data_IF_531814123290
#
_entry.id   IF_531814123290
#
_cell.length_a   1.000
_cell.length_b   1.000
_cell.length_c   1.000
_cell.angle_alpha   90.00
_cell.angle_beta   90.00
_cell.angle_gamma   90.00
#
_symmetry.space_group_name_H-M   'P 1'
#
loop_
_entity.id
_entity.type
_entity.pdbx_description
1 polymer ?
#
# COMPACT_ATOMS: atom_id res chain seq x y z
N UNK A 1 8.76 40.98 -62.36
CA UNK A 1 8.30 39.72 -62.04
C UNK A 1 6.91 39.72 -60.77
N UNK A 2 5.45 40.44 -60.80
CA UNK A 2 4.61 40.08 -59.82
C UNK A 2 4.41 38.63 -59.32
N UNK A 3 4.80 38.76 -57.84
CA UNK A 3 4.76 37.35 -57.07
C UNK A 3 3.18 37.26 -56.70
N UNK A 4 2.95 35.77 -57.43
CA UNK A 4 0.77 35.47 -57.29
C UNK A 4 0.80 35.36 -56.62
N UNK A 5 0.24 36.30 -55.03
CA UNK A 5 -0.25 36.23 -53.87
C UNK A 5 -1.08 35.27 -53.83
N UNK A 6 -1.85 34.63 -54.96
CA UNK A 6 -3.44 34.06 -54.23
C UNK A 6 -2.80 32.74 -54.67
N UNK A 7 -1.96 32.42 -54.84
CA UNK A 7 -1.43 31.57 -55.25
C UNK A 7 -0.35 30.34 -53.97
N UNK A 8 -0.24 31.02 -53.12
CA UNK A 8 0.40 31.25 -51.79
C UNK A 8 -0.50 31.03 -50.78
N UNK A 9 -1.48 31.69 -50.74
CA UNK A 9 -2.53 31.63 -50.37
C UNK A 9 -3.67 30.64 -49.76
N UNK A 10 -3.88 30.07 -51.24
CA UNK A 10 -4.66 28.73 -51.58
C UNK A 10 -3.15 27.50 -50.77
N UNK A 11 -2.29 27.39 -51.38
CA UNK A 11 -1.69 26.59 -50.50
C UNK A 11 -1.65 26.46 -49.43
N UNK A 12 -1.38 27.83 -48.41
CA UNK A 12 -1.57 27.89 -47.02
C UNK A 12 -2.70 27.27 -46.48
N UNK A 13 -4.07 27.49 -47.18
CA UNK A 13 -5.22 26.82 -46.67
C UNK A 13 -5.07 25.51 -46.89
N UNK A 14 -4.87 24.50 -47.70
CA UNK A 14 -4.82 23.53 -48.16
C UNK A 14 -3.77 22.80 -47.00
N UNK A 15 -2.55 23.50 -46.82
CA UNK A 15 -1.92 23.01 -45.96
C UNK A 15 -2.71 23.07 -44.39
N UNK A 16 -3.06 23.95 -43.97
CA UNK A 16 -3.86 23.94 -42.79
C UNK A 16 -5.12 22.85 -42.70
N UNK A 17 -5.78 22.51 -43.65
CA UNK A 17 -7.02 21.79 -43.70
C UNK A 17 -6.23 20.38 -43.60
N UNK A 18 -5.54 20.27 -44.56
CA UNK A 18 -4.71 18.83 -43.98
C UNK A 18 -4.15 18.78 -42.65
N UNK A 19 -3.38 20.15 -41.86
CA UNK A 19 -3.24 19.57 -40.35
C UNK A 19 -4.23 19.67 -39.87
N UNK A 20 -5.30 20.36 -39.46
CA UNK A 20 -6.34 20.24 -38.99
C UNK A 20 -7.05 18.72 -39.34
N UNK A 21 -7.38 18.02 -40.13
CA UNK A 21 -7.41 16.89 -40.48
C UNK A 21 -6.82 15.81 -40.04
N UNK A 22 -5.22 15.85 -40.33
CA UNK A 22 -4.48 15.18 -39.01
C UNK A 22 -4.62 15.04 -37.90
N UNK A 23 -4.68 16.38 -37.32
CA UNK A 23 -4.69 16.81 -35.64
C UNK A 23 -6.09 15.79 -35.04
N UNK A 24 -7.17 16.01 -36.24
CA UNK A 24 -8.66 15.53 -35.25
C UNK A 24 -8.52 14.08 -35.53
N UNK A 25 -7.94 13.20 -36.59
CA UNK A 25 -7.57 11.92 -36.76
C UNK A 25 -6.40 11.48 -35.23
N UNK A 26 -5.50 12.43 -35.02
CA UNK A 26 -4.63 11.67 -33.71
C UNK A 26 -5.11 11.97 -32.70
N UNK A 27 -5.72 13.01 -32.44
CA UNK A 27 -5.90 13.39 -30.76
C UNK A 27 -6.55 12.65 -30.20
N UNK A 28 -7.65 11.92 -30.60
CA UNK A 28 -8.64 10.52 -29.66
C UNK A 28 -7.31 9.36 -29.34
N UNK A 29 -6.49 9.04 -30.42
CA UNK A 29 -5.32 8.73 -30.14
C UNK A 29 -4.18 8.75 -28.59
N UNK A 30 -4.10 9.77 -28.72
CA UNK A 30 -3.30 11.07 -27.51
C UNK A 30 -4.74 10.95 -26.46
N UNK A 31 -5.44 11.35 -26.77
CA UNK A 31 -6.68 11.10 -25.71
C UNK A 31 -6.61 9.86 -24.96
N UNK A 32 -6.82 8.34 -25.38
CA UNK A 32 -6.85 7.20 -25.02
C UNK A 32 -5.67 7.23 -24.66
N UNK A 33 -4.59 7.30 -25.17
CA UNK A 33 -3.25 7.28 -24.02
C UNK A 33 -2.93 7.53 -22.98
N UNK A 34 -3.60 8.98 -22.73
CA UNK A 34 -3.45 9.73 -21.56
C UNK A 34 -4.34 9.34 -20.50
N UNK A 35 -5.49 9.16 -21.10
CA UNK A 35 -7.18 8.88 -20.16
C UNK A 35 -7.03 7.43 -19.41
N UNK A 36 -6.33 6.28 -20.58
CA UNK A 36 -6.13 4.80 -20.27
C UNK A 36 -5.49 4.50 -18.84
N UNK A 37 -4.13 5.34 -18.80
CA UNK A 37 -3.38 4.97 -17.62
C UNK A 37 -4.04 5.95 -16.39
N UNK A 38 -4.84 6.75 -16.65
CA UNK A 38 -5.89 7.72 -15.52
C UNK A 38 -6.57 6.98 -14.84
N UNK A 39 -7.62 5.89 -15.97
CA UNK A 39 -8.38 4.78 -15.45
C UNK A 39 -8.09 3.62 -14.99
N UNK A 40 -6.82 3.31 -15.40
CA UNK A 40 -6.28 2.11 -14.65
C UNK A 40 -5.72 2.55 -13.35
N UNK A 41 -5.12 3.72 -13.14
CA UNK A 41 -4.91 4.24 -11.79
C UNK A 41 -6.01 4.03 -10.90
N UNK A 42 -7.10 4.86 -11.27
CA UNK A 42 -8.16 5.15 -10.45
C UNK A 42 -9.01 4.01 -10.09
N UNK A 43 -8.78 2.34 -10.90
CA UNK A 43 -9.55 1.76 -10.82
C UNK A 43 -9.01 0.65 -9.73
N UNK A 44 -7.65 0.63 -9.99
CA UNK A 44 -6.31 0.14 -8.45
C UNK A 44 -6.71 0.06 -7.83
N UNK A 45 -7.06 2.01 -7.55
CA UNK A 45 -7.14 2.58 -6.02
C UNK A 45 -8.43 1.88 -5.29
N UNK A 46 -9.59 1.92 -6.28
CA UNK A 46 -10.77 1.50 -5.63
C UNK A 46 -10.68 0.09 -5.50
N UNK A 47 -10.06 -1.06 -6.29
CA UNK A 47 -10.29 -1.77 -6.40
C UNK A 47 -9.26 -2.47 -4.42
N UNK A 48 -8.17 -1.82 -4.18
CA UNK A 48 -7.57 -1.97 -2.98
C UNK A 48 -7.82 -1.32 -2.06
N UNK A 49 -8.81 -0.55 -2.29
CA UNK A 49 -9.53 0.13 -1.05
C UNK A 49 -10.20 -0.69 -0.53
N UNK A 50 -11.15 -1.41 -1.60
CA UNK A 50 -12.28 -2.10 -0.96
C UNK A 50 -11.37 -3.62 -0.18
N UNK A 51 -10.28 -4.19 -1.04
CA UNK A 51 -9.27 -5.09 -0.58
C UNK A 51 -9.19 -5.13 0.87
N UNK A 52 -8.69 -3.48 1.15
CA UNK A 52 -8.35 -3.59 2.75
C UNK A 52 -9.44 -3.49 3.89
N UNK A 53 -10.92 -2.48 2.98
CA UNK A 53 -11.57 -2.82 4.23
C UNK A 53 -12.01 -4.23 4.37
N UNK A 54 -12.24 -4.97 3.57
CA UNK A 54 -12.20 -6.67 3.96
C UNK A 54 -11.25 -7.23 4.70
N UNK A 55 -9.71 -6.78 5.39
CA UNK A 55 -9.03 -7.52 6.18
C UNK A 55 -9.00 -6.99 7.55
N UNK A 56 -9.50 -8.06 8.37
CA UNK A 56 -9.51 -8.19 10.08
C UNK A 56 -8.45 -7.87 10.49
N UNK A 57 -7.76 -7.30 11.43
CA UNK A 57 -6.64 -6.68 12.06
C UNK A 57 -6.80 -7.26 13.45
N UNK A 58 -5.95 -7.76 13.92
CA UNK A 58 -5.23 -7.94 15.46
C UNK A 58 -4.62 -7.64 15.62
N UNK A 59 -4.22 -7.19 17.16
CA UNK A 59 -3.39 -6.15 17.59
C UNK A 59 -2.50 -7.22 18.74
N UNK A 60 -1.71 -7.90 18.62
CA UNK A 60 -0.61 -8.93 19.54
C UNK A 60 0.06 -8.26 20.76
N UNK A 61 0.11 -8.10 22.22
CA UNK A 61 0.72 -7.91 22.85
C UNK A 61 1.99 -8.41 22.72
N UNK A 62 3.16 -7.92 23.25
CA UNK A 62 4.39 -9.17 23.50
C UNK A 62 4.74 -8.58 24.68
N UNK A 63 4.68 -9.87 25.85
CA UNK A 63 4.92 -9.57 26.88
C UNK A 63 6.44 -9.57 27.48
N UNK A 64 7.42 -9.03 27.52
CA UNK A 64 8.98 -9.72 27.47
C UNK A 64 9.33 -9.98 29.30
N UNK A 65 9.51 -11.06 29.55
CA UNK A 65 10.34 -10.95 30.55
C UNK A 65 11.68 -10.49 30.97
N UNK A 66 11.71 -9.68 32.42
CA UNK A 66 12.80 -8.74 32.46
C UNK A 66 14.29 -9.64 32.21
N UNK A 67 14.01 -10.64 32.28
CA UNK A 67 15.24 -12.04 32.78
C UNK A 67 15.73 -12.42 31.15
N UNK A 68 15.04 -12.01 30.65
CA UNK A 68 16.01 -12.46 29.26
C UNK A 68 17.34 -11.92 28.75
N UNK A 69 18.13 -12.59 28.53
CA UNK A 69 19.87 -12.20 28.44
C UNK A 69 20.36 -13.02 27.19
N UNK A 70 18.84 -12.93 26.06
CA UNK A 70 19.29 -13.61 24.31
C UNK A 70 19.76 -12.37 23.77
N UNK A 71 20.67 -12.61 23.15
CA UNK A 71 21.19 -11.67 22.08
C UNK A 71 20.51 -11.39 20.67
N UNK A 72 20.76 -9.87 20.59
CA UNK A 72 19.73 -9.47 19.76
C UNK A 72 19.73 -10.26 18.53
N UNK A 73 20.62 -11.10 18.31
CA UNK A 73 20.73 -12.04 16.92
C UNK A 73 19.02 -12.64 16.58
N UNK A 74 18.73 -12.86 17.82
CA UNK A 74 17.21 -13.58 17.55
C UNK A 74 16.47 -13.00 17.33
N UNK A 75 16.31 -11.33 17.56
CA UNK A 75 14.77 -10.45 17.09
C UNK A 75 15.57 -10.32 15.26
N UNK A 76 16.69 -10.48 15.32
CA UNK A 76 17.06 -10.29 13.76
C UNK A 76 16.72 -11.49 13.07
N UNK A 77 16.14 -12.66 13.23
CA UNK A 77 15.80 -14.24 13.08
C UNK A 77 13.87 -13.98 13.21
N UNK A 78 13.24 -13.45 14.14
CA UNK A 78 12.46 -12.81 13.92
C UNK A 78 11.86 -12.12 13.45
N UNK A 79 12.68 -11.11 12.65
CA UNK A 79 11.75 -10.43 12.02
C UNK A 79 12.49 -10.90 10.10
N UNK A 80 13.34 -11.20 9.78
CA UNK A 80 13.58 -11.67 8.84
C UNK A 80 12.93 -13.45 8.51
N UNK A 81 11.83 -13.88 9.25
CA UNK A 81 11.03 -14.43 9.51
C UNK A 81 9.64 -13.74 8.66
N UNK A 82 9.38 -13.16 10.01
CA UNK A 82 8.21 -12.01 9.52
C UNK A 82 8.21 -11.72 8.32
N UNK A 83 9.41 -10.66 7.30
CA UNK A 83 9.84 -10.19 6.48
C UNK A 83 9.40 -11.08 5.16
N UNK A 84 9.49 -12.62 5.55
CA UNK A 84 9.33 -13.45 4.17
C UNK A 84 7.94 -13.71 3.73
N UNK A 85 7.47 -13.69 5.18
CA UNK A 85 5.38 -13.75 5.49
C UNK A 85 5.19 -12.38 4.53
N UNK A 86 5.60 -11.20 4.24
CA UNK A 86 5.08 -9.94 3.81
C UNK A 86 5.37 -9.99 2.36
N UNK A 87 6.38 -11.05 2.13
CA UNK A 87 6.85 -10.81 0.88
C UNK A 87 5.72 -11.70 -0.26
N UNK A 88 4.52 -11.22 -0.79
CA UNK A 88 3.62 -11.78 -1.65
C UNK A 88 4.10 -11.20 -2.97
N UNK A 89 4.20 -11.98 -3.40
CA UNK A 89 4.25 -12.15 -5.23
C UNK A 89 3.00 -12.37 -5.57
N UNK A 90 1.91 -12.07 -5.63
CA UNK A 90 0.45 -12.11 -6.15
C UNK A 90 0.61 -12.27 -7.70
N UNK A 91 -0.49 -13.24 -8.43
CA UNK A 91 -0.84 -13.32 -9.68
C UNK A 91 -1.05 -11.89 -10.25
N UNK A 92 -1.10 -11.74 -11.66
CA UNK A 92 -1.68 -10.21 -12.24
C UNK A 92 -3.14 -10.79 -12.03
N UNK A 93 -3.97 -11.16 -11.80
CA UNK A 93 -5.54 -11.21 -11.25
C UNK A 93 -5.33 -11.11 -10.08
N UNK A 94 -4.76 -11.27 -9.42
CA UNK A 94 -4.99 -10.87 -7.84
C UNK A 94 -4.85 -9.40 -7.76
N UNK A 95 -3.69 -8.65 -8.21
CA UNK A 95 -3.20 -7.64 -8.59
C UNK A 95 -4.23 -6.47 -8.89
N UNK A 96 -4.74 -7.10 -10.49
CA UNK A 96 -5.57 -6.45 -11.07
C UNK A 96 -7.19 -6.66 -10.94
N UNK A 97 -7.56 -7.60 -10.69
CA UNK A 97 -9.16 -7.82 -10.14
C UNK A 97 -9.60 -8.04 -8.93
N UNK A 98 -8.53 -8.43 -7.74
CA UNK A 98 -8.86 -8.22 -6.64
C UNK A 98 -8.35 -7.13 -5.84
N UNK A 99 -7.23 -6.69 -6.55
CA UNK A 99 -6.73 -5.31 -5.72
C UNK A 99 -5.69 -5.77 -4.51
N UNK A 100 -5.42 -7.30 -4.46
CA UNK A 100 -4.69 -7.52 -3.57
C UNK A 100 -3.42 -6.94 -3.61
N UNK A 101 -3.06 -6.15 -2.15
CA UNK A 101 -2.20 -5.53 -1.94
C UNK A 101 -1.28 -6.41 -0.72
N UNK A 102 0.40 -5.74 -0.78
CA UNK A 102 1.04 -6.53 -0.04
C UNK A 102 1.25 -6.72 1.13
N UNK A 103 1.09 -7.48 1.86
CA UNK A 103 1.00 -7.97 3.10
C UNK A 103 2.09 -7.71 4.08
N UNK A 104 1.23 -6.73 5.08
CA UNK A 104 2.47 -5.63 5.49
C UNK A 104 1.76 -5.96 7.42
N UNK A 105 3.03 -5.90 7.90
CA UNK A 105 2.74 -5.86 9.72
C UNK A 105 3.29 -4.44 10.14
N UNK A 106 2.80 -3.84 11.59
CA UNK A 106 3.35 -3.03 12.35
C UNK A 106 3.95 -3.69 13.61
N UNK A 107 5.25 -2.77 13.75
CA UNK A 107 5.33 -3.45 14.93
C UNK A 107 5.50 -1.69 15.70
N UNK A 108 4.70 -1.59 17.16
CA UNK A 108 4.44 -0.69 17.77
C UNK A 108 4.96 -0.23 18.91
N UNK A 109 5.25 0.81 19.30
CA UNK A 109 6.21 0.93 21.25
C UNK A 109 5.32 1.88 21.69
N UNK A 110 4.50 1.76 22.66
CA UNK A 110 3.56 2.14 22.92
C UNK A 110 3.69 2.42 24.87
N UNK A 111 3.86 3.92 25.42
CA UNK A 111 3.53 4.10 26.72
C UNK A 111 2.46 4.78 27.29
N UNK A 112 2.12 3.84 28.27
CA UNK A 112 0.92 4.45 28.99
C UNK A 112 1.37 4.41 30.15
N UNK A 113 1.71 5.50 31.22
CA UNK A 113 1.31 6.24 32.10
C UNK A 113 3.02 5.94 32.82
N UNK A 114 3.99 5.67 31.71
CA UNK A 114 5.32 5.76 31.94
C UNK A 114 5.86 3.81 31.36
N UNK A 115 4.65 2.67 31.64
CA UNK A 115 5.01 1.72 31.29
C UNK A 115 5.18 0.97 29.67
N UNK A 116 5.90 0.45 29.30
CA UNK A 116 6.01 0.20 28.03
C UNK A 116 5.77 -0.73 27.41
N UNK A 117 4.90 -0.89 25.95
CA UNK A 117 4.13 -1.92 26.04
C UNK A 117 4.70 -2.17 24.30
N UNK A 118 4.97 -3.44 24.05
CA UNK A 118 5.50 -3.60 22.75
C UNK A 118 4.00 -4.28 21.89
N UNK A 119 3.48 -4.07 20.65
CA UNK A 119 2.49 -4.35 20.24
C UNK A 119 2.99 -4.55 18.24
N UNK A 120 2.10 -5.45 17.79
CA UNK A 120 2.20 -6.31 16.65
C UNK A 120 0.91 -6.15 16.25
N UNK A 121 0.81 -5.25 14.95
CA UNK A 121 -0.29 -5.28 14.25
C UNK A 121 -0.39 -6.10 13.07
N UNK A 122 -1.08 -6.91 13.01
CA UNK A 122 -1.13 -8.07 11.96
C UNK A 122 -2.39 -8.46 11.26
N UNK A 123 -2.50 -9.11 10.05
CA UNK A 123 -3.60 -9.86 9.64
C UNK A 123 -3.91 -10.95 10.76
N UNK A 124 -5.15 -11.29 10.97
CA UNK A 124 -5.97 -11.99 11.75
C UNK A 124 -5.33 -13.71 11.18
N UNK A 125 -5.37 -13.73 10.12
CA UNK A 125 -4.96 -15.14 8.78
C UNK A 125 -3.57 -14.94 9.38
N UNK A 126 -2.27 -14.12 9.58
CA UNK A 126 -1.08 -14.36 10.07
C UNK A 126 -1.13 -14.42 11.68
N UNK A 127 -1.97 -14.49 12.28
CA UNK A 127 -1.28 -14.59 14.49
C UNK A 127 -0.77 -15.55 14.34
N UNK A 128 -0.83 -16.82 14.02
CA UNK A 128 -0.65 -18.01 14.16
C UNK A 128 0.98 -18.34 14.00
N UNK A 129 1.25 -17.30 13.08
CA UNK A 129 2.72 -17.34 12.32
C UNK A 129 3.76 -16.57 12.83
N UNK A 130 3.10 -15.57 13.32
CA UNK A 130 3.82 -14.14 14.14
C UNK A 130 4.31 -14.61 15.57
N UNK A 131 2.96 -15.32 16.11
CA UNK A 131 3.17 -15.94 17.41
C UNK A 131 4.23 -17.48 17.32
N UNK A 132 4.19 -17.78 16.12
CA UNK A 132 5.44 -19.16 16.13
C UNK A 132 6.76 -18.57 15.70
N UNK A 133 6.80 -17.50 14.93
CA UNK A 133 7.85 -16.82 14.54
C UNK A 133 9.07 -16.40 16.12
N UNK A 134 7.98 -15.96 17.04
CA UNK A 134 8.42 -15.54 18.28
C UNK A 134 8.90 -16.25 18.91
N UNK A 135 8.08 -17.75 19.38
CA UNK A 135 7.88 -18.97 20.12
C UNK A 135 9.78 -19.57 19.35
N UNK A 136 9.87 -19.66 18.25
CA UNK A 136 10.58 -20.19 18.11
C UNK A 136 12.19 -19.62 18.49
N UNK A 137 12.48 -18.04 18.93
CA UNK A 137 13.69 -17.98 19.70
C UNK A 137 13.27 -17.13 20.62
N UNK A 138 11.91 -16.86 21.31
CA UNK A 138 11.57 -16.73 22.72
C UNK A 138 10.98 -17.48 22.70
N UNK A 139 10.75 -18.38 23.38
CA UNK A 139 9.84 -19.47 24.23
C UNK A 139 9.33 -18.71 25.06
N UNK A 140 9.65 -17.97 26.24
CA UNK A 140 9.38 -16.96 27.49
C UNK A 140 8.29 -15.96 27.38
N UNK A 141 8.18 -15.63 25.55
CA UNK A 141 7.90 -13.94 25.41
C UNK A 141 6.31 -14.82 25.55
N UNK A 142 5.22 -14.03 25.94
CA UNK A 142 3.45 -14.33 26.15
C UNK A 142 3.19 -13.19 25.07
N UNK A 143 2.59 -13.59 24.37
CA UNK A 143 1.99 -12.90 22.94
C UNK A 143 0.37 -13.15 23.27
N UNK A 144 -0.21 -11.87 24.02
CA UNK A 144 -1.57 -11.91 23.87
C UNK A 144 -2.58 -11.19 23.16
N UNK A 145 -3.32 -11.55 22.28
CA UNK A 145 -4.24 -10.66 21.67
C UNK A 145 -5.43 -9.45 22.64
N UNK A 146 -5.00 -8.30 22.09
CA UNK A 146 -5.42 -7.29 23.17
C UNK A 146 -6.53 -6.55 22.04
N UNK A 147 -7.78 -5.83 22.75
CA UNK A 147 -8.49 -4.43 22.23
C UNK A 147 -7.13 -3.33 21.76
N UNK A 148 -8.17 -2.99 20.29
CA UNK A 148 -6.93 -1.97 20.31
C UNK A 148 -7.36 -0.78 20.77
N UNK A 149 -6.04 -0.03 21.36
CA UNK A 149 -5.85 1.16 21.94
C UNK A 149 -6.10 2.29 21.73
N UNK A 150 -5.61 2.39 20.07
CA UNK A 150 -6.74 3.64 19.50
C UNK A 150 -7.62 3.63 20.07
N UNK A 151 -8.94 2.87 19.54
CA UNK A 151 -10.29 2.87 20.22
C UNK A 151 -10.37 3.83 21.76
N UNK A 152 -9.05 3.88 22.36
CA UNK A 152 -9.46 4.40 23.65
C UNK A 152 -9.40 5.94 23.72
N UNK A 153 -8.55 6.48 22.64
CA UNK A 153 -7.87 8.28 22.10
C UNK A 153 -8.96 8.77 22.05
N UNK A 154 -9.32 9.61 22.45
CA UNK A 154 -10.49 10.77 22.68
C UNK A 154 -11.03 10.99 20.81
N UNK A 155 -11.44 11.29 20.06
CA UNK A 155 -11.15 11.69 18.71
C UNK A 155 -11.16 13.16 18.94
N UNK A 156 -10.95 13.76 20.35
CA UNK A 156 -10.99 15.68 20.17
C UNK A 156 -9.67 15.26 20.95
N UNK A 157 -8.75 16.14 20.57
CA UNK A 157 -7.02 16.00 21.15
C UNK A 157 -7.46 17.48 22.66
N UNK A 158 -8.49 18.03 22.57
CA UNK A 158 -8.81 18.88 23.84
C UNK A 158 -9.19 18.27 24.87
N UNK A 159 -9.56 16.67 24.66
CA UNK A 159 -10.30 15.98 25.91
C UNK A 159 -9.06 14.95 26.57
N UNK A 160 -7.88 15.56 26.15
CA UNK A 160 -6.80 14.75 26.67
C UNK A 160 -5.99 16.03 27.98
#
# INVERSE_FOLDING_TARGET
MPVNLPIVGESLLIGLGWFVYVLNLIWPLIACAILFPMLKSTWMFWRQAIFKDKIKWVLLELRIPREIKKSPQGMEQVFTTLHALGNYAGTLDEKYWDGEVTRWFSLELVSFGGEIHFYIRTYQKHRNLVEAAFFSYYPDVEVAEVPDYVDKIPPNIKEL
#
